data_IF_450705875513
#
_entry.id   IF_450705875513
#
_cell.length_a   1.000
_cell.length_b   1.000
_cell.length_c   1.000
_cell.angle_alpha   90.00
_cell.angle_beta   90.00
_cell.angle_gamma   90.00
#
_symmetry.space_group_name_H-M   'P 1'
#
loop_
_entity.id
_entity.type
_entity.pdbx_description
1 polymer ?
#
# COMPACT_ATOMS: atom_id res chain seq x y z
N UNK A 1 14.90 1.45 -1.02
CA UNK A 1 13.63 1.94 -0.11
C UNK A 1 12.69 0.96 -0.41
N UNK A 2 11.50 0.45 0.63
CA UNK A 2 10.45 -0.49 0.69
C UNK A 2 9.51 0.15 1.36
N UNK A 3 8.11 -0.28 0.54
CA UNK A 3 7.14 0.43 1.32
C UNK A 3 6.13 -1.36 1.59
N UNK A 4 5.66 -1.50 2.59
CA UNK A 4 4.62 -2.74 2.95
C UNK A 4 3.33 -2.19 3.51
N UNK A 5 2.61 -2.64 2.93
CA UNK A 5 0.86 -2.76 3.13
C UNK A 5 0.57 -3.92 3.03
N UNK A 6 -0.33 -4.00 4.41
CA UNK A 6 -0.57 -5.46 4.57
C UNK A 6 -2.18 -5.25 5.40
N UNK A 7 -3.18 -5.84 5.02
CA UNK A 7 -4.82 -5.67 5.35
C UNK A 7 -5.26 -6.19 5.57
N UNK A 8 -5.39 -6.75 7.00
CA UNK A 8 -6.44 -8.02 7.42
C UNK A 8 -8.08 -7.36 8.10
N UNK A 9 -7.35 -5.88 8.65
CA UNK A 9 -8.58 -5.54 9.66
C UNK A 9 -9.67 -4.86 9.17
N UNK A 10 -10.33 -5.09 7.78
CA UNK A 10 -11.63 -4.64 7.51
C UNK A 10 -13.09 -5.42 7.73
N UNK A 11 -14.09 -4.65 7.66
CA UNK A 11 -15.21 -4.95 8.13
C UNK A 11 -15.38 -6.16 7.88
N UNK A 12 -15.45 -7.00 6.54
CA UNK A 12 -15.15 -8.29 5.71
C UNK A 12 -13.43 -8.46 5.82
N UNK A 13 -13.45 -8.98 7.26
CA UNK A 13 -11.83 -9.42 7.60
C UNK A 13 -11.29 -10.59 6.66
N UNK A 14 -10.00 -9.99 5.80
CA UNK A 14 -9.38 -11.28 5.31
C UNK A 14 -8.22 -11.54 6.50
N UNK A 15 -7.20 -12.54 6.21
CA UNK A 15 -6.59 -13.45 6.75
C UNK A 15 -5.34 -13.78 5.73
N UNK A 16 -4.12 -12.88 6.40
CA UNK A 16 -3.19 -13.67 5.82
C UNK A 16 -2.07 -11.65 5.48
N UNK A 17 -3.04 -10.92 5.05
CA UNK A 17 -2.69 -9.75 4.41
C UNK A 17 -1.36 -9.25 5.01
N UNK A 18 -1.18 -9.41 6.28
CA UNK A 18 -0.29 -9.15 7.33
C UNK A 18 1.18 -9.68 7.26
N UNK A 19 0.67 -10.59 7.14
CA UNK A 19 1.40 -11.91 7.29
C UNK A 19 2.45 -11.92 6.16
N UNK A 20 2.04 -11.82 4.71
CA UNK A 20 2.55 -11.82 3.11
C UNK A 20 3.63 -10.28 3.23
N UNK A 21 2.62 -9.33 3.92
CA UNK A 21 3.90 -8.39 3.89
C UNK A 21 4.97 -8.46 5.05
N UNK A 22 4.54 -9.08 5.49
CA UNK A 22 6.05 -9.68 7.14
C UNK A 22 6.99 -10.90 6.12
N UNK A 23 6.24 -11.57 5.17
CA UNK A 23 7.12 -12.33 4.57
C UNK A 23 8.16 -11.53 3.59
N UNK A 24 7.21 -10.64 3.29
CA UNK A 24 8.47 -9.76 1.94
C UNK A 24 9.24 -8.86 2.76
N UNK A 25 8.90 -8.66 4.16
CA UNK A 25 10.02 -8.05 4.82
C UNK A 25 10.82 -8.98 5.09
N UNK A 26 11.21 -10.12 5.70
CA UNK A 26 12.28 -11.09 5.65
C UNK A 26 13.06 -11.42 4.51
N UNK A 27 11.97 -11.24 3.25
CA UNK A 27 12.38 -11.66 2.21
C UNK A 27 13.91 -10.41 1.80
N UNK A 28 12.97 -9.30 1.44
CA UNK A 28 13.58 -7.44 1.93
C UNK A 28 15.18 -7.91 2.53
N UNK A 29 15.16 -7.66 3.66
CA UNK A 29 15.67 -7.85 4.65
C UNK A 29 17.23 -9.22 4.60
N UNK A 30 16.53 -10.02 4.73
CA UNK A 30 17.84 -11.34 4.81
C UNK A 30 17.91 -11.85 3.11
N UNK A 31 17.56 -11.31 2.45
CA UNK A 31 18.08 -11.85 0.84
C UNK A 31 18.50 -10.61 0.29
N UNK A 32 17.91 -9.71 0.14
CA UNK A 32 17.90 -8.28 -0.88
C UNK A 32 19.12 -7.40 0.04
N UNK A 33 18.85 -7.41 1.68
CA UNK A 33 20.00 -6.90 2.63
C UNK A 33 19.29 -5.21 2.81
N UNK A 34 17.94 -5.33 2.49
CA UNK A 34 17.28 -3.86 2.43
C UNK A 34 17.47 -3.60 3.54
N UNK A 35 18.09 -2.41 4.44
CA UNK A 35 18.29 -2.13 6.21
C UNK A 35 16.84 -1.51 6.75
N UNK A 36 16.36 -2.08 7.52
CA UNK A 36 15.27 -2.36 8.32
C UNK A 36 14.50 -0.54 8.18
N UNK A 37 15.57 0.06 8.82
CA UNK A 37 15.46 1.96 8.29
C UNK A 37 15.06 2.71 7.21
N UNK A 38 14.59 1.32 6.19
CA UNK A 38 14.54 2.16 4.48
C UNK A 38 13.52 0.95 4.63
N UNK A 39 12.43 0.63 4.99
CA UNK A 39 11.18 -0.29 5.31
C UNK A 39 10.48 0.89 6.09
N UNK A 40 9.08 1.06 5.26
CA UNK A 40 8.23 1.79 5.86
C UNK A 40 6.99 0.50 5.84
N UNK A 41 6.08 0.51 7.15
CA UNK A 41 4.91 -0.32 7.06
C UNK A 41 3.87 0.25 7.29
N UNK A 42 2.76 -0.46 6.64
CA UNK A 42 0.78 0.17 6.83
C UNK A 42 0.89 -1.31 6.93
N UNK A 43 0.66 -1.65 8.26
CA UNK A 43 -0.23 -3.15 8.61
C UNK A 43 -1.30 -2.64 9.58
N UNK A 44 -2.25 -3.16 8.97
CA UNK A 44 -3.63 -2.96 9.65
C UNK A 44 -4.44 -4.58 10.23
N UNK A 45 -4.10 -5.02 11.47
CA UNK A 45 -4.53 -6.15 11.43
C UNK A 45 -5.74 -6.56 12.14
N UNK A 46 -6.56 -7.20 12.20
CA UNK A 46 -8.03 -7.96 12.89
C UNK A 46 -7.25 -7.40 14.47
N UNK A 47 -8.80 -6.74 15.28
CA UNK A 47 -8.86 -6.23 16.67
C UNK A 47 -8.31 -6.98 17.66
N UNK A 48 -9.08 -8.40 17.03
CA UNK A 48 -8.49 -9.78 17.60
C UNK A 48 -7.53 -10.55 17.78
N UNK A 49 -6.26 -10.17 16.47
CA UNK A 49 -5.05 -10.96 16.17
C UNK A 49 -4.09 -10.32 17.22
N UNK A 50 -4.55 -10.97 18.52
CA UNK A 50 -2.94 -10.70 19.74
C UNK A 50 -1.78 -11.54 18.53
N UNK A 51 -1.56 -12.37 17.95
CA UNK A 51 -0.57 -13.60 17.20
C UNK A 51 0.05 -12.85 16.62
N UNK A 52 -0.51 -12.02 15.96
CA UNK A 52 1.03 -11.07 14.55
C UNK A 52 1.36 -9.93 15.46
N UNK A 53 2.96 -9.91 15.58
CA UNK A 53 3.90 -8.50 16.23
C UNK A 53 3.58 -7.67 15.35
N UNK A 54 3.59 -6.50 15.01
CA UNK A 54 3.86 -5.38 14.41
C UNK A 54 4.66 -4.52 14.30
N UNK A 55 5.32 -4.50 13.41
CA UNK A 55 6.70 -3.48 13.65
C UNK A 55 6.42 -2.31 14.88
N UNK A 56 7.39 -1.48 15.74
CA UNK A 56 6.97 -0.78 16.48
C UNK A 56 6.42 1.23 15.75
N UNK A 57 7.40 1.16 14.29
CA UNK A 57 7.56 1.98 13.41
C UNK A 57 5.81 1.93 12.39
N UNK A 58 4.93 0.58 12.57
CA UNK A 58 3.87 0.63 11.83
C UNK A 58 3.04 1.87 11.98
N UNK A 59 2.41 2.71 10.47
CA UNK A 59 1.42 3.15 10.42
C UNK A 59 0.04 2.98 10.29
N UNK A 60 -1.11 3.45 10.23
CA UNK A 60 -2.61 2.46 9.58
C UNK A 60 -2.13 2.73 8.69
N UNK A 61 -3.16 1.61 7.50
CA UNK A 61 -3.51 1.53 6.22
C UNK A 61 -4.65 2.85 5.99
N UNK A 62 -5.01 3.71 6.37
CA UNK A 62 -5.48 3.98 6.04
C UNK A 62 -5.36 4.68 4.74
N UNK A 63 -6.34 5.44 3.75
CA UNK A 63 -6.20 6.19 2.75
C UNK A 63 -5.14 7.24 2.85
N UNK A 64 -5.38 8.07 3.32
CA UNK A 64 -4.38 9.32 3.88
C UNK A 64 -3.06 8.77 4.10
N UNK A 65 -2.84 7.95 5.12
CA UNK A 65 -1.40 7.35 5.54
C UNK A 65 -0.84 7.20 3.98
N UNK A 66 -1.27 5.66 3.18
CA UNK A 66 -0.80 5.27 2.19
C UNK A 66 -0.93 6.31 1.12
N UNK A 67 -1.33 7.29 0.73
CA UNK A 67 -1.01 7.96 -0.27
C UNK A 67 -0.30 9.32 0.16
N UNK A 68 0.50 9.72 1.55
CA UNK A 68 1.63 10.41 1.97
C UNK A 68 2.18 9.53 2.22
N UNK A 69 2.43 8.43 2.43
CA UNK A 69 3.79 7.32 2.72
C UNK A 69 4.51 7.70 1.08
N UNK A 70 3.53 7.00 -0.05
CA UNK A 70 4.32 7.25 -1.23
C UNK A 70 4.21 8.54 -1.61
N UNK A 71 3.58 9.56 -1.85
CA UNK A 71 4.13 10.61 -2.19
C UNK A 71 5.73 10.78 -1.21
N UNK A 72 5.62 11.09 -0.33
CA UNK A 72 6.62 10.92 1.10
C UNK A 72 8.37 10.48 0.05
N UNK A 73 8.27 9.11 -0.75
CA UNK A 73 9.30 8.78 -1.22
C UNK A 73 9.87 10.06 -2.34
N UNK A 74 8.74 10.26 -3.16
CA UNK A 74 9.26 11.62 -3.81
C UNK A 74 10.11 12.48 -2.80
N UNK A 75 9.84 13.29 -2.01
CA UNK A 75 10.27 14.00 -1.24
C UNK A 75 11.57 13.49 0.43
N UNK A 76 11.82 12.37 0.29
CA UNK A 76 12.79 11.72 1.12
C UNK A 76 13.97 12.12 -0.04
N UNK A 77 15.09 12.82 1.11
CA UNK A 77 16.12 12.74 0.47
C UNK A 77 17.61 11.81 1.07
N UNK A 78 16.78 10.43 1.62
CA UNK A 78 17.54 9.13 1.61
C UNK A 78 17.67 8.44 0.29
N UNK A 79 16.57 9.06 -0.15
CA UNK A 79 16.18 8.12 -1.54
C UNK A 79 16.85 8.91 -2.48
N UNK A 80 18.43 7.94 -3.40
CA UNK A 80 19.25 8.75 -4.00
C UNK A 80 18.68 8.47 -5.59
N UNK A 81 19.16 9.63 -6.24
CA UNK A 81 18.79 9.25 -7.88
C UNK A 81 19.24 7.53 -8.61
N UNK A 82 18.27 6.92 -9.47
CA UNK A 82 18.58 5.55 -9.55
C UNK A 82 18.52 4.71 -8.25
N UNK A 83 18.24 4.89 -7.14
CA UNK A 83 17.17 3.86 -6.22
C UNK A 83 16.52 2.99 -6.45
N UNK A 84 16.64 1.47 -5.74
CA UNK A 84 15.68 0.82 -6.43
C UNK A 84 14.47 1.07 -5.44
N UNK A 85 13.26 0.83 -5.29
CA UNK A 85 11.72 1.31 -4.42
C UNK A 85 10.99 0.18 -4.81
N UNK A 86 10.46 -0.77 -3.59
CA UNK A 86 9.75 -2.17 -3.95
C UNK A 86 8.39 -1.24 -2.57
N UNK A 87 7.30 -1.57 -3.50
CA UNK A 87 6.11 -1.14 -3.04
C UNK A 87 5.16 -2.60 -3.15
N UNK A 88 4.90 -2.80 -1.89
CA UNK A 88 4.40 -4.19 -1.86
C UNK A 88 3.03 -4.50 -1.11
N UNK A 89 1.74 -4.34 -1.76
CA UNK A 89 0.40 -4.56 -1.06
C UNK A 89 -0.19 -5.83 -1.16
N UNK A 90 -0.91 -6.52 -0.10
CA UNK A 90 -2.14 -7.69 0.07
C UNK A 90 -2.85 -6.98 0.84
N UNK A 91 -4.46 -7.03 0.22
CA UNK A 91 -5.35 -6.28 0.71
C UNK A 91 -6.55 -6.68 -0.01
N UNK A 92 -7.47 -6.33 0.09
CA UNK A 92 -9.07 -5.98 -0.73
C UNK A 92 -8.60 -5.40 -2.02
N UNK A 93 -9.24 -5.46 -2.98
CA UNK A 93 -9.18 -5.01 -4.51
C UNK A 93 -10.80 -4.58 -4.79
N UNK A 94 -10.79 -3.47 -5.62
CA UNK A 94 -12.10 -3.64 -5.56
C UNK A 94 -12.42 -3.24 -7.49
N UNK A 95 -13.51 -3.63 -8.04
CA UNK A 95 -13.51 -2.88 -9.66
C UNK A 95 -14.76 -2.37 -9.73
N UNK A 96 -14.80 -0.81 -10.15
CA UNK A 96 -15.74 0.08 -10.73
C UNK A 96 -16.13 0.10 -11.70
N UNK A 97 -17.48 -0.60 -12.51
CA UNK A 97 -17.82 -0.37 -13.81
C UNK A 97 -19.15 0.73 -13.92
N UNK A 98 -18.18 1.83 -14.11
CA UNK A 98 -18.71 2.78 -14.99
C UNK A 98 -18.76 3.22 -16.12
N UNK A 99 -18.55 4.37 -16.99
CA UNK A 99 -17.84 4.43 -18.35
C UNK A 99 -16.49 4.20 -18.92
N UNK A 100 -15.86 3.80 -17.78
CA UNK A 100 -14.39 2.45 -17.88
C UNK A 100 -14.43 2.15 -16.68
N UNK A 101 -14.17 0.65 -16.87
CA UNK A 101 -13.90 0.19 -15.52
C UNK A 101 -12.30 0.87 -15.09
N UNK A 102 -12.53 1.11 -13.61
CA UNK A 102 -11.16 1.60 -12.94
C UNK A 102 -11.02 0.33 -11.44
N UNK A 103 -10.18 0.11 -11.67
CA UNK A 103 -9.45 -0.91 -10.50
C UNK A 103 -8.75 -0.11 -9.29
N UNK A 104 -9.20 -0.32 -8.20
CA UNK A 104 -8.32 0.24 -6.87
C UNK A 104 -8.26 -0.80 -5.41
N UNK A 105 -6.84 0.01 -5.17
CA UNK A 105 -7.00 -0.79 -3.87
C UNK A 105 -8.01 0.04 -2.74
N UNK A 106 -8.23 -0.76 -1.89
CA UNK A 106 -8.68 -0.62 -0.68
C UNK A 106 -8.20 -0.10 0.85
N UNK A 107 -8.29 0.74 1.49
CA UNK A 107 -7.78 1.22 2.36
C UNK A 107 -8.36 0.68 3.59
N UNK A 108 -7.84 0.42 4.95
CA UNK A 108 -8.80 0.54 6.32
C UNK A 108 -9.83 1.28 6.51
N UNK A 109 -9.88 2.29 6.00
CA UNK A 109 -10.87 3.26 6.78
C UNK A 109 -11.96 3.68 5.28
N UNK A 110 -11.90 2.89 4.55
CA UNK A 110 -12.73 3.20 2.98
C UNK A 110 -14.11 2.90 4.02
N UNK A 111 -14.91 4.18 3.18
CA UNK A 111 -16.24 4.05 3.71
C UNK A 111 -17.38 4.17 2.06
N UNK A 112 -18.26 3.15 2.18
CA UNK A 112 -19.21 3.18 0.95
C UNK A 112 -20.00 4.67 0.85
N UNK A 113 -20.93 5.02 -0.44
CA UNK A 113 -21.83 5.68 -0.14
C UNK A 113 -21.92 6.48 1.28
N UNK A 114 -22.65 7.65 1.45
CA UNK A 114 -22.75 8.12 2.82
C UNK A 114 -24.24 8.50 2.87
N UNK A 115 -24.91 8.23 3.37
CA UNK A 115 -26.09 7.81 4.35
C UNK A 115 -26.02 8.84 5.44
N UNK A 116 -25.35 9.67 5.29
CA UNK A 116 -25.54 10.81 6.12
C UNK A 116 -24.12 11.88 6.25
N UNK A 117 -23.99 12.85 7.11
CA UNK A 117 -22.84 13.54 7.30
C UNK A 117 -21.51 13.18 7.55
N UNK A 118 -21.24 11.93 7.43
CA UNK A 118 -19.77 11.02 7.69
C UNK A 118 -19.26 11.85 6.21
N UNK A 119 -17.89 12.13 6.06
CA UNK A 119 -17.20 12.01 4.79
C UNK A 119 -16.78 10.68 4.16
N UNK A 120 -17.40 10.64 3.28
CA UNK A 120 -16.70 9.15 2.33
C UNK A 120 -15.05 9.46 2.22
N UNK A 121 -14.64 8.11 2.32
CA UNK A 121 -13.22 7.76 2.50
C UNK A 121 -13.41 6.59 1.03
N UNK A 122 -12.89 7.40 -0.47
CA UNK A 122 -12.63 6.58 -1.52
C UNK A 122 -11.55 5.50 -1.46
N UNK A 123 -11.83 4.63 -2.42
CA UNK A 123 -10.52 3.39 -2.25
C UNK A 123 -9.75 4.46 -3.29
N UNK A 124 -8.19 3.70 -3.47
CA UNK A 124 -7.12 4.24 -3.86
C UNK A 124 -6.94 3.41 -5.41
N UNK A 125 -7.71 4.88 -6.83
CA UNK A 125 -8.09 4.03 -8.04
C UNK A 125 -6.39 3.50 -8.66
N UNK A 126 -6.30 2.48 -9.98
CA UNK A 126 -5.40 2.83 -10.26
C UNK A 126 -5.01 3.80 -11.21
N UNK A 127 -5.22 4.62 -11.95
CA UNK A 127 -5.51 5.65 -11.81
C UNK A 127 -4.42 6.51 -11.03
N UNK A 128 -4.78 6.87 -9.93
CA UNK A 128 -4.32 7.23 -8.66
C UNK A 128 -2.77 6.94 -8.62
N UNK A 129 -2.70 5.59 -8.23
CA UNK A 129 -1.41 5.14 -8.18
C UNK A 129 -0.61 5.20 -9.51
N UNK A 130 -1.08 5.19 -10.34
CA UNK A 130 0.11 5.38 -11.61
C UNK A 130 0.64 6.69 -11.85
N UNK A 131 -0.43 7.84 -11.41
CA UNK A 131 0.14 8.98 -11.02
C UNK A 131 1.29 8.93 -9.94
N UNK A 132 0.93 8.73 -9.06
CA UNK A 132 1.87 8.21 -7.78
C UNK A 132 3.23 8.07 -7.68
N UNK A 133 3.23 6.91 -9.51
CA UNK A 133 4.61 6.14 -9.07
C UNK A 133 5.03 6.93 -10.14
N UNK A 134 4.75 7.67 -11.44
CA UNK A 134 5.24 8.33 -12.14
C UNK A 134 5.99 9.84 -11.82
N UNK A 135 4.93 9.98 -10.41
CA UNK A 135 5.27 11.26 -9.76
C UNK A 135 7.11 11.36 -8.99
N UNK A 136 6.42 9.59 -8.81
CA UNK A 136 7.91 9.98 -7.79
C UNK A 136 9.56 9.44 -9.16
N UNK A 137 8.64 8.16 -10.30
CA UNK A 137 10.07 7.72 -10.96
C UNK A 137 10.47 9.54 -11.57
N UNK A 138 9.67 10.53 -11.97
CA UNK A 138 10.47 11.54 -12.55
C UNK A 138 11.15 12.51 -11.60
N UNK A 139 11.22 12.57 -9.99
CA UNK A 139 11.54 12.76 -8.86
C UNK A 139 12.72 12.44 -8.43
N UNK A 140 13.14 10.86 -8.85
CA UNK A 140 13.92 10.65 -8.46
C UNK A 140 14.59 9.40 -9.29
N UNK A 141 14.61 9.50 -10.73
CA UNK A 141 14.77 8.62 -11.65
C UNK A 141 15.12 7.24 -10.75
N UNK A 142 14.42 6.45 -9.61
CA UNK A 142 13.52 5.52 -9.65
C UNK A 142 13.01 4.54 -10.39
N UNK A 143 14.13 3.26 -10.00
CA UNK A 143 13.45 2.17 -10.26
C UNK A 143 12.18 1.68 -9.42
N UNK A 144 11.25 1.34 -9.82
CA UNK A 144 10.18 1.37 -9.03
C UNK A 144 9.30 -0.02 -9.74
N UNK A 145 9.22 -1.13 -8.43
CA UNK A 145 8.43 -2.36 -8.28
C UNK A 145 7.72 -2.51 -7.46
N UNK A 146 6.48 -2.72 -8.11
CA UNK A 146 5.09 -3.08 -7.62
C UNK A 146 4.49 -4.34 -7.20
N UNK A 147 4.03 -4.80 -6.47
CA UNK A 147 3.80 -6.22 -6.22
C UNK A 147 2.37 -5.82 -6.18
N UNK A 148 1.20 -6.44 -6.25
CA UNK A 148 -0.29 -6.25 -5.90
C UNK A 148 -0.55 -7.68 -5.42
N UNK A 149 -0.83 -8.04 -4.12
CA UNK A 149 -1.78 -9.30 -3.75
C UNK A 149 -2.76 -9.20 -3.92
N UNK A 150 -3.89 -8.81 -4.78
CA UNK A 150 -5.23 -8.91 -4.11
C UNK A 150 -6.10 -8.81 -5.25
N UNK A 151 -7.56 -8.87 -5.63
CA UNK A 151 -8.24 -8.81 -6.82
C UNK A 151 -8.21 -8.19 -7.42
N UNK A 152 -8.78 -7.59 -8.72
CA UNK A 152 -8.70 -6.51 -9.29
C UNK A 152 -7.31 -5.68 -9.57
N UNK A 153 -6.13 -6.78 -10.21
CA UNK A 153 -4.96 -5.62 -9.97
C UNK A 153 -4.22 -4.98 -11.77
N UNK A 154 -5.12 -5.61 -12.61
CA UNK A 154 -4.48 -5.66 -14.21
C UNK A 154 -4.38 -4.33 -14.52
N UNK A 155 -5.26 -3.09 -13.79
CA UNK A 155 -5.29 -2.11 -14.14
C UNK A 155 -3.97 -0.79 -13.93
N UNK A 156 -3.07 -2.22 -12.96
CA UNK A 156 -2.24 -1.04 -11.91
C UNK A 156 -0.67 -1.49 -13.54
N UNK A 157 -0.84 -2.15 -14.38
CA UNK A 157 0.14 -2.17 -15.70
C UNK A 157 -0.71 -0.94 -16.85
N UNK A 158 -1.10 -0.49 -16.16
CA UNK A 158 -1.54 0.63 -17.76
C UNK A 158 -1.47 1.89 -17.31
#
# INVERSE_FOLDING_TARGET
>A
WAVLIGIDGYPNPLRGCVADALVIEKYLTDVLHVPKDRIQYLLGKQLDDSSTLIPHNNVPPTRANIVDTLLGLSKNTKINNGDSIIIFFSGHGSSYYYLCPIEALCPIDRRGTPDGQDACVPDISDREINNILAYIYHRKDARITLVLDCCHAGGATK
#
